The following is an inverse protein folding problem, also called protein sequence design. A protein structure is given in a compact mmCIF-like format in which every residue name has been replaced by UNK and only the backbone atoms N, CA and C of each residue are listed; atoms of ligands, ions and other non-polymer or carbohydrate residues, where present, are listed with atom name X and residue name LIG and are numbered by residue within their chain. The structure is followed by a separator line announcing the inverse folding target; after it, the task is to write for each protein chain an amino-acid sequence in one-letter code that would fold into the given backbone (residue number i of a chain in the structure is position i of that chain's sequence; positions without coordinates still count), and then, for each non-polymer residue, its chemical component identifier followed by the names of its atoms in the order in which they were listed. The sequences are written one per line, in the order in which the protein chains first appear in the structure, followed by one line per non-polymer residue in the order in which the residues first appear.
data_IF_894513712041
#
_entry.id   IF_894513712041
#
_cell.length_a   1.000
_cell.length_b   1.000
_cell.length_c   1.000
_cell.angle_alpha   90.00
_cell.angle_beta   90.00
_cell.angle_gamma   90.00
#
_symmetry.space_group_name_H-M   'P 1'
#
loop_
_entity.id
_entity.type
_entity.pdbx_description
1 polymer ?
#
# COMPACT_ATOMS: atom_id res chain seq x y z
N UNK A 1 -23.67 27.35 18.52
CA UNK A 1 -23.93 26.99 20.21
C UNK A 1 -24.59 25.45 20.21
N UNK A 2 -24.09 24.61 19.78
CA UNK A 2 -24.53 23.11 20.07
C UNK A 2 -23.70 22.74 22.22
N UNK A 3 -25.12 22.57 23.21
CA UNK A 3 -24.59 22.14 24.24
C UNK A 3 -24.11 20.81 24.57
N UNK A 4 -22.96 20.82 24.57
CA UNK A 4 -22.44 19.25 25.08
C UNK A 4 -23.16 19.07 26.74
N UNK A 5 -23.42 17.63 26.51
CA UNK A 5 -24.03 17.01 27.91
C UNK A 5 -23.88 15.30 27.61
N UNK A 6 -22.61 15.40 28.62
CA UNK A 6 -22.57 14.15 29.29
C UNK A 6 -23.42 13.14 30.04
N UNK A 7 -23.72 12.05 30.25
CA UNK A 7 -23.70 11.18 30.83
C UNK A 7 -24.33 9.38 30.61
N UNK A 8 -23.59 8.64 31.29
CA UNK A 8 -23.72 7.40 31.71
C UNK A 8 -24.65 6.31 31.27
N UNK A 9 -24.14 5.14 30.62
CA UNK A 9 -24.69 3.91 30.69
C UNK A 9 -26.06 3.34 31.84
N UNK A 10 -26.71 2.74 30.76
CA UNK A 10 -27.15 1.14 31.11
C UNK A 10 -27.73 0.53 29.49
N UNK A 11 -27.99 -0.53 29.91
CA UNK A 11 -29.38 -1.69 29.10
C UNK A 11 -29.52 -1.70 28.28
N UNK A 12 -29.65 -2.37 27.09
CA UNK A 12 -30.82 -3.00 25.98
C UNK A 12 -31.06 -2.67 24.97
N UNK A 13 -31.57 -3.70 23.72
CA UNK A 13 -31.33 -4.58 23.58
C UNK A 13 -31.34 -5.18 22.07
N UNK A 14 -30.83 -6.47 21.80
CA UNK A 14 -30.84 -6.78 20.26
C UNK A 14 -32.01 -5.90 19.51
N UNK A 15 -31.36 -5.08 18.76
CA UNK A 15 -32.36 -4.85 17.02
C UNK A 15 -31.46 -4.15 16.46
N UNK A 16 -31.19 -4.34 14.96
CA UNK A 16 -30.88 -3.50 13.68
C UNK A 16 -29.23 -2.18 14.40
N UNK A 17 -28.53 -2.91 13.36
CA UNK A 17 -27.20 -2.32 12.65
C UNK A 17 -26.51 -2.79 11.82
N UNK A 18 -26.88 -3.56 10.25
CA UNK A 18 -26.42 -4.44 9.16
C UNK A 18 -25.56 -3.07 8.13
N UNK A 19 -25.12 -1.88 8.60
CA UNK A 19 -24.42 -0.97 8.49
C UNK A 19 -22.79 -1.78 9.04
N UNK A 20 -21.68 -1.45 7.92
CA UNK A 20 -20.53 -2.40 7.78
C UNK A 20 -19.73 -1.29 8.60
N UNK A 21 -19.76 -1.67 9.87
CA UNK A 21 -19.07 -1.17 11.05
C UNK A 21 -17.26 -1.41 11.12
N UNK A 22 -16.82 -0.47 10.86
CA UNK A 22 -15.13 -0.82 10.23
C UNK A 22 -14.84 -0.63 11.95
N UNK A 23 -14.10 -1.84 12.35
CA UNK A 23 -13.18 -1.69 13.94
C UNK A 23 -11.97 -0.84 14.02
N UNK A 24 -11.74 -0.02 14.93
CA UNK A 24 -10.41 0.35 14.93
C UNK A 24 -10.38 -0.05 16.34
N UNK A 25 -8.86 -1.05 16.80
CA UNK A 25 -8.70 -1.39 18.28
C UNK A 25 -7.60 -0.59 18.52
N UNK A 26 -7.37 0.57 19.36
CA UNK A 26 -6.19 1.47 19.38
C UNK A 26 -5.78 0.89 21.16
N UNK A 27 -4.47 -0.35 20.74
CA UNK A 27 -3.84 -0.44 21.92
C UNK A 27 -2.93 0.45 22.64
N UNK A 28 -3.60 1.44 24.10
CA UNK A 28 -2.75 2.41 24.81
C UNK A 28 -2.89 1.43 26.07
N UNK A 29 -1.37 1.88 26.17
CA UNK A 29 -1.15 1.79 28.00
C UNK A 29 -0.98 3.05 28.48
N UNK A 30 -1.44 3.32 29.42
CA UNK A 30 -0.92 4.62 30.46
C UNK A 30 0.09 4.46 30.88
N UNK A 31 0.79 5.57 31.12
CA UNK A 31 2.09 5.27 32.20
C UNK A 31 2.01 5.09 33.46
N UNK A 32 0.52 5.14 33.55
CA UNK A 32 0.08 4.93 35.36
C UNK A 32 -0.89 3.79 35.44
N UNK A 33 -1.17 2.99 34.40
CA UNK A 33 -1.84 1.56 34.10
C UNK A 33 -1.48 0.37 33.80
N UNK A 34 -0.85 -0.43 34.52
CA UNK A 34 -0.33 -1.61 33.91
C UNK A 34 -0.73 -2.46 33.43
N UNK A 35 -2.41 -2.19 32.94
CA UNK A 35 -3.35 -2.58 32.30
C UNK A 35 -3.43 -2.55 30.81
N UNK A 36 -3.18 -3.56 29.66
CA UNK A 36 -3.77 -3.17 28.30
C UNK A 36 -4.76 -2.73 28.12
N UNK A 37 -5.54 -1.64 27.56
CA UNK A 37 -6.36 -1.38 27.22
C UNK A 37 -7.20 -1.29 25.47
N UNK A 38 -8.27 -2.00 25.49
CA UNK A 38 -8.15 -1.69 24.65
C UNK A 38 -9.00 -0.38 23.91
N UNK A 39 -9.05 0.51 23.33
CA UNK A 39 -9.86 1.09 22.68
C UNK A 39 -10.65 1.24 21.24
N UNK A 40 -11.93 0.85 21.34
CA UNK A 40 -12.75 0.57 20.71
C UNK A 40 -13.56 1.49 20.14
N UNK A 41 -13.74 2.12 18.98
CA UNK A 41 -14.19 3.25 18.42
C UNK A 41 -14.33 4.80 19.74
N UNK A 42 -13.45 4.72 20.31
CA UNK A 42 -13.14 5.74 21.30
C UNK A 42 -13.83 5.08 23.19
N UNK A 43 -14.47 3.83 22.66
CA UNK A 43 -14.86 3.10 24.18
C UNK A 43 -13.56 2.51 24.83
N UNK A 44 -13.28 2.78 26.17
CA UNK A 44 -12.21 1.71 26.61
C UNK A 44 -12.63 0.45 27.38
N UNK A 45 -11.96 -0.34 26.49
CA UNK A 45 -12.19 -1.93 28.01
C UNK A 45 -11.20 -2.32 28.51
N UNK A 46 -11.34 -2.18 29.75
CA UNK A 46 -10.62 -3.03 30.63
C UNK A 46 -10.27 -4.40 30.35
N UNK A 47 -8.73 -4.94 30.36
CA UNK A 47 -8.56 -6.04 30.28
C UNK A 47 -8.61 -7.22 31.51
N UNK A 48 -9.59 -7.03 32.69
CA UNK A 48 -9.45 -6.85 33.75
C UNK A 48 -10.17 -8.29 33.97
N UNK A 49 -10.56 -8.91 33.71
CA UNK A 49 -11.06 -10.73 33.92
C UNK A 49 -11.59 -11.24 32.24
N UNK A 50 -11.24 -12.62 32.73
CA UNK A 50 -11.88 -13.68 32.01
C UNK A 50 -12.87 -13.41 31.50
N UNK A 51 -14.00 -12.65 31.35
CA UNK A 51 -15.51 -12.59 31.41
C UNK A 51 -15.04 -11.84 30.25
N UNK A 52 -14.46 -10.93 30.56
CA UNK A 52 -14.59 -9.50 29.55
C UNK A 52 -14.14 -10.07 28.27
N UNK A 53 -13.03 -11.02 28.85
CA UNK A 53 -11.89 -11.63 27.13
C UNK A 53 -13.56 -12.43 26.19
N UNK A 54 -14.19 -13.05 26.84
CA UNK A 54 -14.86 -14.05 26.54
C UNK A 54 -16.43 -12.62 25.38
N UNK A 55 -16.75 -12.12 26.00
CA UNK A 55 -17.76 -11.05 25.58
C UNK A 55 -17.05 -10.31 24.52
N UNK A 56 -15.53 -9.82 24.62
CA UNK A 56 -14.74 -9.72 23.80
C UNK A 56 -14.88 -10.09 22.29
N UNK A 57 -14.20 -11.66 22.46
CA UNK A 57 -14.29 -12.69 22.04
C UNK A 57 -15.38 -12.75 20.61
N UNK A 58 -16.56 -13.24 21.77
CA UNK A 58 -18.15 -13.03 20.97
C UNK A 58 -18.31 -12.04 20.39
N UNK A 59 -18.23 -10.71 20.48
CA UNK A 59 -18.39 -9.63 19.94
C UNK A 59 -17.76 -9.21 18.85
N UNK A 60 -15.96 -9.60 18.70
CA UNK A 60 -15.64 -9.75 17.31
C UNK A 60 -15.61 -10.66 16.27
N UNK A 61 -16.30 -11.81 16.66
CA UNK A 61 -17.08 -12.88 15.59
C UNK A 61 -17.98 -12.24 14.71
N UNK A 62 -18.35 -11.02 14.86
CA UNK A 62 -19.26 -10.86 13.50
C UNK A 62 -18.53 -9.56 13.06
N UNK A 63 -17.07 -8.90 13.12
CA UNK A 63 -16.75 -8.30 12.54
C UNK A 63 -15.68 -8.10 11.40
N UNK A 64 -16.45 -7.69 10.34
CA UNK A 64 -16.21 -7.59 8.84
C UNK A 64 -14.47 -7.15 8.57
N UNK A 65 -14.29 -5.83 9.25
CA UNK A 65 -13.22 -5.27 9.15
C UNK A 65 -12.35 -4.64 10.88
N UNK A 66 -11.12 -5.09 10.72
CA UNK A 66 -10.63 -4.57 12.19
C UNK A 66 -9.33 -4.18 11.42
N UNK A 67 -9.09 -3.57 12.18
CA UNK A 67 -8.00 -2.63 11.94
C UNK A 67 -7.16 -2.28 13.41
N UNK A 68 -6.15 -3.10 13.92
CA UNK A 68 -5.20 -3.25 15.47
C UNK A 68 -3.93 -2.55 14.96
N UNK A 69 -3.76 -0.96 15.69
CA UNK A 69 -3.13 -0.13 16.16
C UNK A 69 -2.32 -0.31 17.63
N UNK A 70 -0.74 -0.37 17.62
CA UNK A 70 -0.90 0.46 19.19
C UNK A 70 0.77 1.26 19.24
N UNK A 71 0.62 1.62 20.57
CA UNK A 71 1.95 2.33 20.98
C UNK A 71 2.40 1.23 21.74
N UNK A 72 3.69 0.91 20.83
CA UNK A 72 4.83 -0.22 22.02
C UNK A 72 5.52 0.75 22.85
N UNK A 73 5.51 -0.42 23.95
CA UNK A 73 5.81 -0.07 25.37
C UNK A 73 7.26 -0.32 24.83
N UNK A 74 8.25 0.89 25.09
CA UNK A 74 9.50 0.02 25.65
C UNK A 74 9.97 -0.50 26.49
N UNK A 75 10.41 -1.83 25.77
CA UNK A 75 11.35 -2.61 26.68
C UNK A 75 11.10 -3.68 27.66
N UNK A 76 9.76 -3.12 28.16
CA UNK A 76 9.20 -4.19 29.34
C UNK A 76 8.96 -5.47 28.99
N UNK A 77 9.78 -6.41 28.85
CA UNK A 77 9.73 -7.84 28.70
C UNK A 77 8.18 -9.00 29.37
N UNK A 78 7.13 -8.21 28.79
CA UNK A 78 5.71 -8.75 28.79
C UNK A 78 5.61 -9.16 27.30
N UNK A 79 5.41 -10.85 27.71
CA UNK A 79 5.01 -11.58 26.08
C UNK A 79 3.56 -10.69 26.07
N UNK A 80 3.65 -10.56 24.62
CA UNK A 80 2.43 -9.96 24.01
C UNK A 80 1.26 -11.17 23.61
N UNK A 81 0.41 -10.94 24.51
CA UNK A 81 -0.72 -11.86 24.35
C UNK A 81 -0.63 -11.99 22.67
N UNK A 82 -0.46 -13.32 22.55
CA UNK A 82 -0.28 -13.80 21.04
C UNK A 82 -1.38 -13.41 20.69
N UNK A 83 -1.14 -12.38 19.83
CA UNK A 83 -2.55 -11.88 18.87
C UNK A 83 -2.88 -12.95 17.85
N UNK A 84 -2.01 -14.51 17.43
CA UNK A 84 -2.63 -15.27 16.50
C UNK A 84 -3.61 -15.97 17.82
N UNK A 85 -3.57 -16.70 18.79
CA UNK A 85 -4.81 -16.81 19.84
C UNK A 85 -5.91 -16.43 19.45
N UNK A 86 -5.59 -14.82 19.44
CA UNK A 86 -6.87 -13.88 19.31
C UNK A 86 -7.55 -13.97 18.10
N UNK A 87 -6.67 -14.05 16.78
CA UNK A 87 -6.99 -13.77 15.49
C UNK A 87 -7.85 -15.19 14.91
N UNK A 88 -7.03 -16.21 15.82
CA UNK A 88 -7.52 -17.68 15.29
C UNK A 88 -9.05 -18.07 15.78
N UNK A 89 -8.92 -17.78 16.58
CA UNK A 89 -10.35 -18.17 17.47
C UNK A 89 -11.68 -17.36 16.82
N UNK A 90 -11.25 -16.15 16.42
CA UNK A 90 -12.13 -14.82 16.42
C UNK A 90 -12.83 -14.56 15.40
N UNK A 91 -12.26 -14.88 13.98
CA UNK A 91 -12.62 -13.87 13.08
C UNK A 91 -13.28 -15.02 11.86
N UNK A 92 -14.62 -15.19 11.72
CA UNK A 92 -15.53 -15.93 10.84
C UNK A 92 -15.91 -14.80 9.97
N UNK A 93 -16.19 -13.61 9.82
CA UNK A 93 -16.17 -12.86 8.98
C UNK A 93 -15.68 -11.73 8.84
N UNK A 94 -14.40 -11.87 9.05
CA UNK A 94 -13.76 -10.97 9.06
C UNK A 94 -13.09 -11.36 7.77
N UNK A 95 -13.38 -9.95 6.69
CA UNK A 95 -13.48 -9.73 5.28
C UNK A 95 -11.74 -8.69 5.00
N UNK A 96 -11.42 -7.96 6.00
CA UNK A 96 -10.02 -6.92 5.69
C UNK A 96 -9.68 -7.04 7.40
N UNK A 97 -8.45 -7.34 7.11
CA UNK A 97 -6.93 -6.82 8.39
C UNK A 97 -6.17 -6.04 8.05
N UNK A 98 -6.24 -5.08 8.49
CA UNK A 98 -5.35 -4.17 8.57
C UNK A 98 -4.66 -3.94 10.19
N UNK A 99 -3.23 -3.62 9.87
CA UNK A 99 -2.25 -3.72 10.64
C UNK A 99 -1.41 -2.69 10.75
N UNK A 100 -2.04 -1.58 11.93
CA UNK A 100 -1.21 -0.60 11.57
C UNK A 100 0.22 -0.32 12.95
N UNK A 101 0.89 0.35 12.37
CA UNK A 101 1.80 0.68 13.30
C UNK A 101 2.19 0.59 14.85
N UNK A 102 3.27 0.04 14.82
CA UNK A 102 3.35 0.40 16.27
C UNK A 102 4.30 0.77 16.85
N UNK A 103 4.41 2.09 17.87
CA UNK A 103 5.32 3.06 17.85
C UNK A 103 6.32 2.67 18.44
N UNK A 104 7.31 2.58 18.68
CA UNK A 104 8.82 2.07 19.50
C UNK A 104 9.05 0.74 19.57
N UNK A 105 8.39 -0.57 18.97
CA UNK A 105 9.09 -1.76 18.55
C UNK A 105 8.59 -1.72 17.73
N UNK A 106 9.44 -2.86 16.61
CA UNK A 106 8.95 -3.67 15.40
C UNK A 106 8.20 -4.48 15.49
N UNK A 107 6.79 -4.10 14.56
CA UNK A 107 5.48 -5.81 14.86
C UNK A 107 6.53 -6.98 14.10
N UNK A 108 6.27 -8.00 15.45
CA UNK A 108 7.12 -9.12 14.61
C UNK A 108 6.17 -9.57 14.04
N UNK A 109 6.11 -9.77 12.26
CA UNK A 109 5.59 -10.18 11.07
C UNK A 109 5.48 -11.35 11.17
N UNK A 110 6.41 -12.34 11.76
CA UNK A 110 6.33 -13.84 11.97
C UNK A 110 5.36 -14.08 12.79
N UNK A 111 4.90 -13.69 14.30
CA UNK A 111 4.20 -14.14 15.29
C UNK A 111 3.12 -13.46 14.56
N UNK A 112 2.54 -12.38 13.96
CA UNK A 112 1.38 -12.05 13.12
C UNK A 112 1.32 -13.32 12.53
N UNK A 113 1.99 -13.80 11.48
CA UNK A 113 1.91 -14.33 10.03
C UNK A 113 1.59 -15.58 10.91
N UNK A 114 2.12 -16.50 11.94
CA UNK A 114 1.55 -17.59 12.90
C UNK A 114 0.50 -17.86 12.96
N UNK A 115 -0.28 -16.78 13.45
CA UNK A 115 -1.52 -16.62 13.77
C UNK A 115 -2.23 -16.52 12.61
N UNK A 116 -1.95 -16.15 11.36
CA UNK A 116 -2.57 -16.13 9.94
C UNK A 116 -2.84 -17.32 9.41
N UNK A 117 -1.37 -17.78 9.73
CA UNK A 117 -1.05 -19.16 9.38
C UNK A 117 -1.68 -20.48 9.69
N UNK A 118 -2.42 -20.69 10.68
CA UNK A 118 -3.45 -20.78 11.35
C UNK A 118 -4.95 -20.89 10.84
N UNK A 119 -4.78 -19.52 10.27
CA UNK A 119 -6.31 -19.00 9.80
C UNK A 119 -6.24 -19.40 8.22
N UNK A 120 -5.21 -19.70 7.67
CA UNK A 120 -5.07 -20.74 6.68
C UNK A 120 -5.78 -21.64 6.10
N UNK A 121 -5.40 -22.54 7.03
CA UNK A 121 -6.01 -24.06 7.61
C UNK A 121 -7.64 -24.08 7.83
N UNK A 122 -8.34 -23.04 8.57
CA UNK A 122 -9.21 -23.39 9.48
C UNK A 122 -10.49 -22.39 9.32
N UNK A 123 -10.67 -21.69 7.88
CA UNK A 123 -10.94 -20.72 7.43
C UNK A 123 -10.76 -19.91 6.58
N UNK A 124 -12.40 -19.79 5.52
CA UNK A 124 -11.87 -18.75 4.23
C UNK A 124 -12.25 -17.39 3.25
N UNK A 125 -12.21 -17.07 4.55
CA UNK A 125 -12.52 -15.46 4.34
C UNK A 125 -12.25 -14.45 4.49
N UNK A 126 -10.82 -14.08 4.95
CA UNK A 126 -9.72 -12.85 4.30
C UNK A 126 -9.35 -12.81 2.76
N UNK A 127 -9.91 -11.63 2.21
CA UNK A 127 -9.51 -11.48 1.01
C UNK A 127 -8.78 -10.27 0.81
N UNK A 128 -8.79 -9.51 2.24
CA UNK A 128 -7.44 -8.38 1.43
C UNK A 128 -6.82 -8.29 3.13
N UNK A 129 -5.59 -8.29 2.98
CA UNK A 129 -4.75 -8.14 3.81
C UNK A 129 -3.81 -6.78 3.70
N UNK A 130 -3.47 -5.67 4.73
CA UNK A 130 -2.46 -4.93 4.84
C UNK A 130 -2.24 -4.15 6.41
N UNK A 131 -0.72 -3.83 5.41
CA UNK A 131 0.53 -4.29 6.58
C UNK A 131 1.52 -3.10 6.54
N UNK A 132 1.20 -2.37 7.70
CA UNK A 132 2.05 -0.84 7.65
C UNK A 132 3.17 -1.06 8.44
N UNK A 133 4.27 -0.23 8.23
CA UNK A 133 4.96 -0.27 9.29
C UNK A 133 6.16 -1.27 9.60
N UNK A 134 6.39 -2.15 8.22
CA UNK A 134 7.14 -3.88 9.02
C UNK A 134 8.57 -3.39 9.14
N UNK A 135 8.93 -3.53 10.02
CA UNK A 135 10.83 -3.09 9.97
C UNK A 135 11.29 -4.05 10.68
N UNK A 136 12.65 -4.30 10.67
CA UNK A 136 13.95 -5.34 11.44
C UNK A 136 13.98 -6.20 10.75
N UNK A 137 15.43 -6.95 11.49
CA UNK A 137 15.77 -7.96 10.63
C UNK A 137 15.64 -9.30 11.26
N UNK A 138 15.13 -10.28 10.90
CA UNK A 138 14.53 -11.31 11.89
C UNK A 138 15.30 -12.57 10.74
N UNK A 139 15.86 -13.36 12.22
CA UNK A 139 16.17 -14.94 10.98
C UNK A 139 15.39 -15.12 10.02
N UNK A 140 16.22 -15.86 9.08
CA UNK A 140 15.07 -16.69 8.02
C UNK A 140 14.48 -17.78 8.64
N UNK A 141 14.91 -18.00 9.76
CA UNK A 141 13.59 -19.27 10.13
C UNK A 141 12.10 -18.76 10.87
N UNK A 142 11.89 -17.73 10.39
CA UNK A 142 10.89 -17.40 11.15
C UNK A 142 9.70 -17.16 10.00
N UNK A 143 10.17 -17.01 8.73
CA UNK A 143 9.63 -17.17 6.96
C UNK A 143 9.55 -18.39 6.93
N UNK A 144 9.80 -19.55 7.54
CA UNK A 144 9.94 -21.03 7.09
C UNK A 144 8.76 -21.38 6.80
N UNK A 145 8.02 -20.84 8.40
CA UNK A 145 6.04 -21.35 8.62
C UNK A 145 5.49 -20.91 7.53
N UNK A 146 5.53 -19.87 7.09
CA UNK A 146 5.21 -19.15 5.68
C UNK A 146 5.35 -19.49 4.11
N UNK A 147 6.12 -20.07 4.08
CA UNK A 147 6.88 -20.34 3.13
C UNK A 147 5.94 -22.20 2.99
N UNK A 148 6.33 -22.79 3.83
CA UNK A 148 5.28 -23.90 3.85
C UNK A 148 4.04 -23.70 3.77
N UNK A 149 3.24 -22.43 4.19
CA UNK A 149 1.92 -22.09 3.32
C UNK A 149 1.64 -22.05 2.11
N UNK A 150 2.76 -21.96 1.54
CA UNK A 150 2.35 -21.31 0.17
C UNK A 150 1.38 -21.88 -0.87
N UNK A 151 0.72 -20.91 -1.13
CA UNK A 151 -0.81 -21.14 -2.31
C UNK A 151 -1.86 -21.17 -1.62
N UNK A 152 -2.10 -21.49 0.44
CA UNK A 152 -3.02 -22.00 1.03
C UNK A 152 -3.85 -20.58 1.39
N UNK A 153 -3.05 -19.62 1.43
CA UNK A 153 -4.36 -18.27 2.13
C UNK A 153 -5.36 -17.98 0.92
N UNK A 154 -6.76 -17.20 1.36
CA UNK A 154 -7.68 -17.09 0.57
C UNK A 154 -6.97 -15.42 0.23
N UNK A 155 -6.31 -14.73 0.47
CA UNK A 155 -6.03 -13.27 0.18
C UNK A 155 -5.93 -13.12 -1.19
N UNK A 156 -6.79 -12.16 -1.16
CA UNK A 156 -6.52 -11.32 -3.54
C UNK A 156 -6.16 -10.15 -3.28
N UNK A 157 -5.84 -9.41 -1.80
CA UNK A 157 -5.57 -8.06 -1.99
C UNK A 157 -4.36 -8.36 -0.96
N UNK A 158 -2.86 -7.78 -1.03
CA UNK A 158 -2.11 -7.46 -0.60
C UNK A 158 -1.21 -5.83 -0.37
N UNK A 159 -1.36 -4.94 0.74
CA UNK A 159 -1.04 -4.01 1.02
C UNK A 159 0.21 -4.09 1.64
N UNK A 160 1.28 -3.34 1.74
CA UNK A 160 2.34 -3.28 2.17
C UNK A 160 3.03 -2.05 2.40
N UNK A 161 3.16 -1.16 3.20
CA UNK A 161 3.50 -0.01 3.58
C UNK A 161 4.62 0.06 4.33
N UNK A 162 5.18 1.53 4.38
CA UNK A 162 6.93 0.82 5.01
C UNK A 162 7.51 0.03 5.20
N UNK A 163 7.54 -0.83 3.92
CA UNK A 163 8.19 -2.52 4.19
C UNK A 163 9.41 -2.43 4.52
N UNK A 164 10.10 -2.71 5.54
CA UNK A 164 11.51 -2.33 6.09
C UNK A 164 12.20 -4.18 6.22
N UNK A 165 11.52 -5.39 5.30
CA UNK A 165 12.18 -6.35 5.97
C UNK A 165 13.17 -7.03 4.42
N UNK A 166 13.18 -8.45 4.67
CA UNK A 166 14.43 -9.03 3.72
C UNK A 166 13.57 -9.14 2.15
N UNK A 167 14.16 -9.51 0.63
CA UNK A 167 13.10 -10.27 -0.01
C UNK A 167 12.62 -11.55 -0.11
N UNK A 168 13.67 -11.99 0.69
CA UNK A 168 13.06 -13.49 1.06
C UNK A 168 11.67 -14.04 2.02
N UNK A 169 11.59 -12.45 2.46
CA UNK A 169 10.27 -12.48 3.58
C UNK A 169 8.86 -12.14 2.56
N UNK A 170 9.65 -11.12 1.99
CA UNK A 170 8.54 -10.63 0.57
C UNK A 170 8.05 -11.44 -0.14
N UNK A 171 9.03 -12.34 -0.47
CA UNK A 171 8.61 -13.46 -1.39
C UNK A 171 7.58 -14.34 -0.61
N UNK A 172 8.11 -15.15 0.50
CA UNK A 172 7.51 -15.49 1.33
C UNK A 172 5.95 -15.35 1.35
N UNK A 173 5.37 -14.17 1.68
CA UNK A 173 4.55 -13.22 2.30
C UNK A 173 3.78 -13.62 0.59
N UNK A 174 4.32 -13.11 -0.81
CA UNK A 174 3.40 -12.99 -1.91
C UNK A 174 3.15 -14.37 -1.97
N UNK A 175 3.80 -15.22 -1.90
CA UNK A 175 3.33 -17.05 -2.41
C UNK A 175 2.88 -16.97 -1.59
N UNK A 176 2.24 -16.96 -0.09
CA UNK A 176 1.15 -17.35 0.80
C UNK A 176 -0.19 -17.42 0.25
N UNK A 177 -0.54 -16.57 -0.72
CA UNK A 177 -1.99 -16.44 -1.40
C UNK A 177 -1.83 -17.29 -2.36
N UNK A 178 -3.13 -18.13 -2.66
CA UNK A 178 -3.01 -18.83 -3.81
C UNK A 178 -3.44 -18.36 -4.78
N UNK A 179 -4.32 -16.99 -5.15
CA UNK A 179 -4.17 -16.00 -6.08
C UNK A 179 -3.98 -14.91 -5.56
N UNK A 180 -3.12 -14.00 -5.65
CA UNK A 180 -3.08 -13.17 -5.32
C UNK A 180 -3.42 -11.84 -6.80
N UNK A 181 -4.41 -10.83 -6.53
CA UNK A 181 -4.91 -10.42 -7.53
C UNK A 181 -4.53 -8.77 -7.14
N UNK A 182 -4.49 -8.33 -6.16
CA UNK A 182 -3.82 -6.87 -5.84
C UNK A 182 -2.60 -6.93 -5.21
N UNK A 183 -1.61 -6.22 -5.50
CA UNK A 183 -0.29 -5.69 -4.86
C UNK A 183 -0.44 -4.30 -4.75
N UNK A 184 0.09 -3.96 -3.84
CA UNK A 184 0.42 -2.63 -3.23
C UNK A 184 1.81 -2.60 -2.48
N UNK A 185 2.81 -2.05 -2.91
CA UNK A 185 4.06 -2.16 -1.90
C UNK A 185 4.92 -1.08 -1.88
N UNK A 186 4.80 -0.51 -0.90
CA UNK A 186 5.96 0.60 -0.80
C UNK A 186 6.94 0.24 0.19
N UNK A 187 8.18 -0.11 -0.11
CA UNK A 187 9.69 -0.63 0.30
C UNK A 187 9.87 0.71 1.36
N UNK A 188 10.64 0.17 2.85
CA UNK A 188 11.33 1.73 3.92
C UNK A 188 12.34 2.21 2.94
N UNK A 189 12.25 3.45 2.69
CA UNK A 189 13.26 3.97 1.88
C UNK A 189 14.23 4.56 3.08
N UNK A 190 15.35 4.16 3.40
CA UNK A 190 16.72 4.35 4.24
C UNK A 190 17.08 6.02 4.10
N UNK A 191 16.44 6.35 2.95
CA UNK A 191 17.68 7.85 3.13
C UNK A 191 16.97 8.66 3.72
N UNK A 192 15.70 8.96 4.12
CA UNK A 192 15.53 9.60 5.12
C UNK A 192 16.00 9.65 6.50
N UNK A 193 16.92 8.55 6.71
CA UNK A 193 17.93 8.64 8.29
C UNK A 193 18.89 8.29 7.93
N UNK A 194 19.65 8.50 7.33
CA UNK A 194 20.87 7.83 7.28
C UNK A 194 21.64 6.66 7.68
N UNK A 195 20.28 6.10 7.52
CA UNK A 195 20.75 4.24 7.85
C UNK A 195 21.27 3.18 6.88
N UNK A 196 22.13 3.69 6.30
CA UNK A 196 22.27 3.16 4.79
C UNK A 196 22.75 1.59 4.67
N UNK A 197 22.49 1.26 5.66
CA UNK A 197 22.59 -0.51 5.97
C UNK A 197 22.31 -1.15 6.52
N UNK A 198 21.56 -1.17 7.41
CA UNK A 198 20.22 -2.06 8.08
C UNK A 198 18.76 -2.22 7.04
N UNK A 199 18.74 -1.84 6.23
CA UNK A 199 17.71 -2.07 5.67
C UNK A 199 18.07 -2.53 4.02
N UNK A 200 17.18 -3.56 3.40
CA UNK A 200 17.30 -4.13 2.06
C UNK A 200 17.24 -3.14 0.98
N UNK A 201 17.95 -2.81 -0.02
CA UNK A 201 18.28 -2.30 -1.25
C UNK A 201 16.96 -2.99 -2.26
N UNK A 202 15.85 -1.98 -2.24
CA UNK A 202 15.05 -2.55 -2.76
C UNK A 202 14.91 -2.27 -4.48
N UNK A 203 14.85 -2.84 -5.90
CA UNK A 203 15.34 -2.74 -6.93
C UNK A 203 14.64 -4.08 -7.62
N UNK A 204 14.08 -2.96 -8.70
CA UNK A 204 13.01 -4.17 -9.55
C UNK A 204 13.38 -5.53 -9.80
N UNK A 205 15.40 -5.83 -10.53
CA UNK A 205 15.67 -6.73 -9.89
C UNK A 205 15.77 -8.03 -9.36
N UNK A 206 15.14 -7.07 -7.50
CA UNK A 206 15.02 -8.26 -6.98
C UNK A 206 13.25 -7.85 -6.61
N UNK A 207 12.51 -7.45 -7.26
CA UNK A 207 11.18 -7.29 -7.30
C UNK A 207 10.76 -8.12 -8.32
N UNK A 208 11.61 -8.74 -9.66
CA UNK A 208 10.35 -8.98 -10.56
C UNK A 208 10.28 -10.75 -10.22
N UNK A 209 11.46 -11.28 -10.14
CA UNK A 209 11.81 -13.08 -10.17
C UNK A 209 10.12 -13.11 -8.55
N UNK A 210 10.17 -12.20 -7.71
CA UNK A 210 8.85 -12.28 -6.38
C UNK A 210 7.42 -12.18 -7.19
N UNK A 211 7.30 -11.22 -8.31
CA UNK A 211 6.19 -11.10 -8.86
C UNK A 211 5.76 -11.78 -9.38
N UNK A 212 6.81 -12.63 -10.45
CA UNK A 212 6.75 -13.50 -11.67
C UNK A 212 5.73 -14.75 -10.56
N UNK A 213 6.03 -14.67 -9.21
CA UNK A 213 5.43 -15.84 -8.66
C UNK A 213 3.78 -15.79 -8.70
N UNK A 214 3.29 -14.73 -9.02
CA UNK A 214 1.96 -13.86 -8.79
C UNK A 214 1.56 -13.81 -10.62
N UNK A 215 2.40 -14.14 -11.36
CA UNK A 215 2.16 -13.50 -13.00
C UNK A 215 0.74 -13.97 -13.64
N UNK A 216 0.20 -15.21 -13.37
CA UNK A 216 -0.87 -15.58 -13.61
C UNK A 216 -1.97 -15.29 -13.34
N UNK A 217 -1.86 -14.19 -12.12
CA UNK A 217 -3.24 -14.01 -10.58
C UNK A 217 -3.35 -12.42 -10.79
N UNK A 218 -2.04 -11.73 -10.86
CA UNK A 218 -1.81 -10.22 -10.68
C UNK A 218 -2.68 -10.00 -11.76
N UNK A 219 -3.56 -8.45 -11.04
CA UNK A 219 -4.34 -8.26 -11.84
C UNK A 219 -3.88 -6.34 -11.86
N UNK A 220 -3.85 -5.64 -10.29
CA UNK A 220 -3.63 -4.36 -9.67
C UNK A 220 -2.23 -4.89 -9.28
N UNK A 221 -1.13 -4.29 -10.06
CA UNK A 221 -0.02 -3.31 -9.16
C UNK A 221 0.52 -1.82 -8.62
N UNK A 222 0.55 -2.03 -7.61
CA UNK A 222 1.10 -0.30 -7.20
C UNK A 222 2.44 -0.30 -6.59
N UNK A 223 3.10 0.07 -6.88
CA UNK A 223 4.64 0.56 -6.29
C UNK A 223 4.95 2.26 -6.32
N UNK A 224 4.58 2.75 -5.43
CA UNK A 224 4.10 4.28 -5.68
C UNK A 224 5.34 4.81 -5.52
N UNK A 225 6.74 3.93 -4.54
CA UNK A 225 8.10 4.58 -4.27
C UNK A 225 8.92 3.46 -4.07
N UNK A 226 9.75 3.29 -5.08
CA UNK A 226 10.95 2.35 -5.19
C UNK A 226 11.92 3.55 -5.68
N UNK A 227 12.95 3.46 -5.07
CA UNK A 227 14.16 4.45 -4.84
C UNK A 227 15.14 3.88 -6.26
N UNK A 228 15.48 2.53 -6.18
CA UNK A 228 16.78 2.15 -6.55
C UNK A 228 16.58 1.45 -7.89
N UNK A 229 17.58 1.52 -9.18
CA UNK A 229 17.39 1.30 -10.38
C UNK A 229 16.28 1.66 -11.03
N UNK A 230 16.52 1.58 -12.33
CA UNK A 230 15.78 2.16 -13.19
C UNK A 230 14.59 0.59 -13.69
N UNK A 231 13.56 1.04 -14.31
CA UNK A 231 12.60 -0.42 -14.99
C UNK A 231 13.40 -1.04 -15.45
N UNK A 232 14.98 -0.92 -15.77
CA UNK A 232 15.66 -2.32 -16.61
C UNK A 232 14.81 -3.09 -16.56
N UNK A 233 15.37 -3.80 -15.05
CA UNK A 233 14.91 -5.15 -15.11
C UNK A 233 13.54 -5.25 -14.95
N UNK A 234 12.72 -4.74 -15.41
CA UNK A 234 11.06 -5.02 -14.89
C UNK A 234 10.38 -5.61 -16.17
N UNK A 235 9.79 -6.64 -16.16
CA UNK A 235 8.91 -6.94 -17.36
C UNK A 235 7.66 -7.23 -16.68
N UNK A 236 6.63 -6.68 -17.98
CA UNK A 236 4.77 -7.49 -17.55
C UNK A 236 4.61 -7.92 -18.89
N UNK A 237 5.64 -7.80 -19.87
CA UNK A 237 4.87 -8.93 -21.33
C UNK A 237 3.96 -9.89 -20.95
N UNK A 238 4.37 -10.76 -19.62
CA UNK A 238 3.88 -11.86 -19.72
C UNK A 238 2.79 -11.78 -18.74
N UNK A 239 2.87 -10.65 -17.97
CA UNK A 239 1.61 -10.50 -17.14
C UNK A 239 0.25 -10.72 -17.98
N UNK A 240 -0.42 -12.07 -17.95
CA UNK A 240 -1.25 -11.80 -19.04
C UNK A 240 -2.69 -11.86 -18.04
N UNK A 241 -2.43 -11.29 -17.06
CA UNK A 241 -4.33 -10.60 -16.13
C UNK A 241 -4.32 -9.28 -15.48
N UNK A 242 -2.61 -8.44 -15.85
CA UNK A 242 -2.32 -7.43 -15.36
C UNK A 242 -2.93 -6.21 -16.16
N UNK A 243 -3.94 -5.45 -15.09
CA UNK A 243 -5.17 -4.80 -15.93
C UNK A 243 -4.69 -2.80 -15.12
N UNK A 244 -4.23 -3.07 -14.30
CA UNK A 244 -3.88 -1.99 -13.53
C UNK A 244 -2.35 -1.71 -13.22
N UNK A 245 -1.38 -0.56 -13.90
CA UNK A 245 0.21 -0.21 -13.02
C UNK A 245 -0.09 0.48 -12.56
N UNK A 246 0.32 0.48 -11.82
CA UNK A 246 0.79 1.98 -11.00
C UNK A 246 2.55 2.53 -10.67
N UNK A 247 2.57 2.77 -11.13
CA UNK A 247 4.59 3.36 -11.04
C UNK A 247 4.86 5.21 -10.76
N UNK A 248 5.89 5.48 -9.68
CA UNK A 248 6.17 6.88 -9.96
C UNK A 248 7.31 6.87 -10.87
N UNK A 249 7.28 8.13 -11.76
CA UNK A 249 7.78 8.88 -12.74
C UNK A 249 9.79 8.53 -12.62
N UNK A 250 10.14 8.76 -11.67
CA UNK A 250 11.41 7.92 -11.21
C UNK A 250 11.62 7.01 -11.60
N UNK A 251 11.51 6.13 -11.59
CA UNK A 251 11.34 4.56 -12.21
C UNK A 251 11.91 4.77 -13.64
N UNK A 252 11.09 4.90 -13.93
CA UNK A 252 11.22 5.01 -15.87
C UNK A 252 12.40 5.63 -16.35
N UNK A 253 12.82 6.66 -15.67
CA UNK A 253 13.66 7.59 -16.21
C UNK A 253 13.63 8.46 -17.07
N UNK A 254 12.32 8.38 -17.88
CA UNK A 254 11.63 8.98 -18.91
C UNK A 254 12.62 8.29 -20.78
N UNK A 255 12.76 7.42 -20.04
CA UNK A 255 13.24 6.28 -21.16
C UNK A 255 12.15 5.33 -22.16
N UNK A 256 11.99 5.77 -23.13
CA UNK A 256 11.38 5.50 -24.24
C UNK A 256 11.29 3.79 -24.72
N UNK A 257 12.59 3.57 -24.53
CA UNK A 257 13.35 1.99 -25.11
C UNK A 257 12.92 1.51 -23.84
N UNK A 258 12.27 1.87 -22.36
CA UNK A 258 11.85 0.73 -21.38
C UNK A 258 9.88 0.29 -21.57
N UNK A 259 10.00 1.32 -22.40
CA UNK A 259 8.26 1.13 -22.47
C UNK A 259 7.88 -0.12 -23.26
N UNK A 260 8.20 -0.89 -23.61
CA UNK A 260 7.95 -2.25 -24.24
C UNK A 260 7.56 -3.09 -23.26
N UNK A 261 8.20 -2.92 -22.53
CA UNK A 261 8.15 -3.84 -20.75
C UNK A 261 7.26 -3.40 -20.09
N UNK A 262 6.53 -1.86 -20.04
CA UNK A 262 5.64 -2.04 -19.18
C UNK A 262 3.95 -2.10 -19.86
N UNK A 263 3.92 -2.15 -21.22
CA UNK A 263 2.96 -2.31 -21.90
C UNK A 263 2.50 -3.52 -21.85
N UNK A 264 1.82 -4.50 -20.45
CA UNK A 264 1.39 -5.44 -20.73
C UNK A 264 0.17 -6.11 -21.10
N UNK A 265 -0.43 -7.32 -21.75
CA UNK A 265 -1.10 -7.33 -22.87
C UNK A 265 -2.61 -6.94 -22.49
N UNK A 266 -3.07 -7.18 -21.52
CA UNK A 266 -4.79 -6.80 -21.10
C UNK A 266 -4.32 -5.85 -20.06
N UNK A 267 -3.71 -5.06 -19.95
CA UNK A 267 -3.38 -3.16 -19.64
C UNK A 267 -4.61 -2.59 -20.17
N UNK A 268 -5.36 -1.75 -19.02
CA UNK A 268 -6.27 -1.11 -18.88
C UNK A 268 -5.74 0.36 -18.77
N UNK A 269 -5.58 0.43 -17.87
CA UNK A 269 -5.13 1.81 -16.60
C UNK A 269 -3.55 2.00 -16.52
N UNK A 270 -3.19 2.81 -16.82
CA UNK A 270 -1.66 3.10 -16.46
C UNK A 270 -1.87 4.40 -15.65
N UNK A 271 -0.68 3.84 -14.10
CA UNK A 271 -1.13 5.38 -13.38
C UNK A 271 0.40 5.92 -13.24
N UNK A 272 0.86 7.01 -13.50
CA UNK A 272 1.95 7.31 -14.14
C UNK A 272 2.10 8.32 -12.81
N UNK A 273 2.52 8.83 -11.52
CA UNK A 273 2.90 9.70 -10.23
C UNK A 273 3.78 10.59 -10.81
N UNK A 274 4.18 11.54 -11.22
CA UNK A 274 5.25 12.49 -10.95
C UNK A 274 5.70 12.82 -10.13
N UNK A 275 6.87 12.15 -9.47
CA UNK A 275 7.89 12.76 -8.02
C UNK A 275 8.89 13.05 -8.81
N UNK A 276 9.95 14.50 -8.16
CA UNK A 276 10.41 14.32 -7.75
C UNK A 276 12.01 13.31 -7.03
N UNK A 277 12.73 12.86 -7.48
CA UNK A 277 13.80 12.07 -7.15
C UNK A 277 14.10 12.04 -6.00
N UNK A 278 13.95 13.04 -4.94
CA UNK A 278 14.29 12.96 -3.33
C UNK A 278 12.91 13.32 -3.22
N UNK A 279 12.98 11.78 -2.31
CA UNK A 279 11.19 11.53 -1.99
C UNK A 279 10.88 12.47 -0.58
N UNK A 280 11.39 14.04 0.03
CA UNK A 280 11.60 15.06 0.43
C UNK A 280 10.97 16.17 -0.31
N UNK A 281 11.46 16.34 -1.45
CA UNK A 281 11.10 17.55 -1.96
C UNK A 281 9.93 16.97 -2.81
N UNK A 282 8.84 18.44 -2.47
CA UNK A 282 7.66 18.63 -3.63
C UNK A 282 7.90 18.90 -4.92
N UNK A 283 6.90 18.07 -5.25
CA UNK A 283 7.01 18.02 -7.17
C UNK A 283 7.05 19.91 -7.80
N UNK A 284 8.06 19.98 -8.51
CA UNK A 284 8.81 21.45 -8.82
C UNK A 284 7.92 21.68 -10.18
N UNK A 285 7.45 22.58 -11.04
CA UNK A 285 6.33 22.51 -12.10
C UNK A 285 6.96 22.27 -13.25
N UNK A 286 8.69 22.40 -13.54
CA UNK A 286 9.33 21.91 -14.32
C UNK A 286 9.89 19.96 -14.32
N UNK A 287 9.04 19.56 -13.36
CA UNK A 287 8.98 17.79 -13.34
C UNK A 287 8.07 17.80 -14.29
N UNK A 288 7.42 18.08 -15.16
CA UNK A 288 6.48 17.69 -16.27
C UNK A 288 7.16 18.70 -17.29
N UNK A 289 8.59 18.04 -17.94
CA UNK A 289 8.99 18.95 -19.12
C UNK A 289 8.94 18.12 -20.66
N UNK A 290 9.52 18.14 -21.50
CA UNK A 290 9.52 17.51 -22.58
C UNK A 290 9.85 16.10 -22.63
N UNK A 291 10.90 15.78 -21.88
CA UNK A 291 11.61 14.25 -21.74
C UNK A 291 10.02 13.65 -21.12
N UNK A 292 9.40 13.93 -20.37
CA UNK A 292 8.04 13.51 -19.62
C UNK A 292 6.63 13.51 -20.36
N UNK A 293 6.76 14.13 -21.46
CA UNK A 293 6.03 14.10 -22.71
C UNK A 293 6.11 13.60 -23.55
N UNK A 294 7.27 13.76 -23.93
CA UNK A 294 7.87 12.08 -24.92
C UNK A 294 7.52 11.01 -24.43
N UNK A 295 8.23 10.99 -23.29
CA UNK A 295 8.00 9.49 -22.83
C UNK A 295 5.86 8.85 -22.94
N UNK A 296 5.71 9.89 -22.56
CA UNK A 296 4.26 9.11 -22.59
C UNK A 296 3.53 8.89 -24.08
N UNK A 297 3.66 10.01 -24.64
CA UNK A 297 3.63 10.03 -26.13
C UNK A 297 4.10 8.28 -26.61
N UNK A 298 5.63 7.96 -26.03
CA UNK A 298 6.05 6.51 -26.89
C UNK A 298 5.26 5.21 -26.14
N UNK A 299 5.05 5.78 -24.79
CA UNK A 299 3.75 4.41 -24.07
C UNK A 299 2.60 4.45 -25.24
N UNK A 300 1.85 5.65 -25.42
CA UNK A 300 0.44 5.49 -26.05
C UNK A 300 1.07 4.86 -27.62
N UNK A 301 1.89 5.71 -28.36
CA UNK A 301 2.24 4.74 -29.41
C UNK A 301 2.49 3.17 -29.44
N UNK A 302 3.41 3.07 -28.24
CA UNK A 302 4.02 1.55 -28.04
C UNK A 302 2.47 0.80 -27.74
N UNK A 303 1.17 0.99 -26.65
CA UNK A 303 0.22 0.61 -26.53
C UNK A 303 -0.56 0.45 -27.71
N UNK A 304 -0.89 1.18 -28.54
CA UNK A 304 -1.49 1.39 -30.07
C UNK A 304 -0.99 0.45 -30.72
N UNK A 305 0.45 0.05 -31.18
CA UNK A 305 1.38 -0.45 -31.70
C UNK A 305 0.95 -2.26 -31.40
N UNK A 306 0.84 -2.17 -29.93
CA UNK A 306 0.84 -3.21 -29.65
C UNK A 306 -0.61 -4.22 -29.49
N UNK A 307 -1.65 -3.13 -30.24
CA UNK A 307 -2.48 -3.51 -29.96
C UNK A 307 -3.52 -3.97 -28.73
N UNK A 308 -2.92 -2.77 -26.87
CA UNK A 308 -3.04 -3.33 -25.93
C UNK A 308 -4.61 -3.13 -25.78
N UNK A 309 -5.29 -3.56 -24.75
CA UNK A 309 -6.52 -3.28 -23.76
C UNK A 309 -6.19 -1.69 -23.30
N UNK A 310 -5.27 -0.80 -23.29
CA UNK A 310 -4.99 0.45 -22.62
C UNK A 310 -6.01 1.63 -23.36
N UNK A 311 -6.99 1.68 -21.98
CA UNK A 311 -8.24 2.86 -21.93
C UNK A 311 -7.46 3.96 -21.76
N UNK A 312 -7.05 4.06 -20.58
CA UNK A 312 -6.75 5.57 -19.38
C UNK A 312 -5.15 5.34 -19.49
N UNK A 313 -4.54 6.41 -19.52
CA UNK A 313 -2.99 6.96 -18.65
C UNK A 313 -3.78 8.00 -18.27
N UNK A 314 -3.17 7.82 -16.77
CA UNK A 314 -3.28 8.98 -15.92
C UNK A 314 -2.28 9.23 -15.24
N UNK A 315 -1.86 10.92 -15.55
CA UNK A 315 -0.66 11.09 -14.99
C UNK A 315 -1.35 11.99 -13.83
N UNK A 316 -0.34 12.02 -12.31
CA UNK A 316 -0.45 12.51 -10.78
C UNK A 316 0.28 13.31 -10.72
N UNK A 317 0.14 14.56 -10.90
CA UNK A 317 1.21 15.28 -10.90
C UNK A 317 0.25 16.51 -9.92
N UNK A 318 0.71 17.70 -8.86
CA UNK A 318 0.37 18.40 -8.65
C UNK A 318 1.93 19.09 -7.25
N UNK A 319 2.36 19.68 -8.76
CA UNK A 319 3.19 20.71 -8.14
C UNK A 319 3.33 21.42 -7.24
N UNK A 320 4.19 22.39 -6.73
CA UNK A 320 3.95 23.10 -5.68
C UNK A 320 5.05 24.52 -6.49
N UNK A 321 4.26 25.72 -5.62
CA UNK A 321 5.08 26.94 -6.15
C UNK A 321 5.98 26.85 -5.87
N UNK A 322 7.45 26.26 -6.73
CA UNK A 322 8.71 26.37 -6.30
C UNK A 322 9.62 27.62 -6.93
N UNK A 323 10.61 27.10 -7.27
CA UNK A 323 12.10 27.71 -8.51
C UNK A 323 10.89 27.88 -9.24
N UNK A 324 10.83 28.62 -10.02
CA UNK A 324 10.33 29.06 -11.58
C UNK A 324 11.57 29.33 -12.25
N UNK A 325 12.11 28.65 -13.25
CA UNK A 325 12.83 28.48 -14.23
C UNK A 325 12.10 29.58 -15.31
N UNK A 326 13.33 30.62 -15.78
CA UNK A 326 12.75 31.40 -16.93
C UNK A 326 12.75 30.32 -18.48
N UNK A 327 11.16 30.80 -18.91
CA UNK A 327 11.04 29.75 -20.45
C UNK A 327 10.31 27.88 -19.93
N UNK A 328 9.64 27.99 -18.36
CA UNK A 328 8.90 26.82 -18.16
C UNK A 328 7.79 26.68 -19.38
N UNK A 329 7.29 26.20 -20.12
CA UNK A 329 6.16 26.01 -20.66
C UNK A 329 5.14 25.08 -19.37
N UNK A 330 3.62 25.88 -19.67
CA UNK A 330 2.73 25.24 -18.50
C UNK A 330 2.73 23.93 -18.88
N UNK A 331 2.51 23.14 -17.72
CA UNK A 331 2.70 21.82 -17.60
C UNK A 331 1.61 20.97 -18.08
N UNK A 332 0.41 21.89 -18.02
CA UNK A 332 -0.99 21.05 -18.42
C UNK A 332 -1.06 21.59 -19.59
N UNK A 333 -0.53 22.16 -20.15
CA UNK A 333 -0.49 22.18 -21.89
C UNK A 333 0.02 21.38 -22.65
N UNK A 334 1.14 20.91 -22.21
CA UNK A 334 1.66 19.27 -22.86
C UNK A 334 1.03 18.14 -22.86
N UNK A 335 0.20 18.47 -21.55
CA UNK A 335 -0.60 17.20 -21.08
C UNK A 335 -1.75 17.06 -21.72
N UNK A 336 -2.78 18.07 -21.97
CA UNK A 336 -3.57 18.57 -23.22
C UNK A 336 -2.98 18.00 -24.45
N UNK A 337 -1.86 18.83 -25.11
CA UNK A 337 -1.40 18.55 -26.26
C UNK A 337 -0.94 16.60 -26.63
N UNK A 338 -0.54 15.98 -25.51
CA UNK A 338 -0.76 14.44 -25.45
C UNK A 338 -2.27 13.98 -25.45
N UNK A 339 -2.83 14.84 -24.80
CA UNK A 339 -4.42 14.00 -24.50
C UNK A 339 -5.11 13.82 -26.22
N UNK A 340 -4.88 15.69 -26.56
CA UNK A 340 -5.53 15.34 -27.93
C UNK A 340 -5.23 14.81 -29.01
N UNK A 341 -3.62 14.24 -28.94
CA UNK A 341 -3.17 13.39 -29.92
C UNK A 341 -3.19 11.73 -29.42
N UNK A 342 -3.77 11.16 -28.54
CA UNK A 342 -4.09 9.83 -27.57
C UNK A 342 -5.91 9.80 -28.78
N UNK A 343 -6.22 10.82 -28.45
CA UNK A 343 -7.73 10.39 -28.36
C UNK A 343 -8.43 9.80 -29.84
N UNK A 344 -7.50 9.88 -31.10
CA UNK A 344 -7.99 9.38 -32.51
C UNK A 344 -7.92 7.52 -31.92
N UNK A 345 -7.07 7.40 -31.28
CA UNK A 345 -6.83 5.62 -30.78
C UNK A 345 -7.61 5.34 -29.58
N UNK A 346 -8.80 6.40 -29.21
CA UNK A 346 -9.44 5.76 -27.72
C UNK A 346 -9.00 5.75 -26.73
N UNK A 347 -7.53 6.18 -26.22
CA UNK A 347 -7.13 6.21 -25.15
C UNK A 347 -6.86 7.55 -24.58
N UNK A 348 -7.77 7.07 -23.46
CA UNK A 348 -7.95 8.65 -22.57
C UNK A 348 -6.54 8.75 -21.94
N UNK A 349 -5.92 10.02 -21.99
CA UNK A 349 -5.07 10.63 -20.88
C UNK A 349 -5.43 11.78 -19.85
N UNK A 350 -5.41 11.32 -18.95
CA UNK A 350 -6.29 11.75 -18.01
C UNK A 350 -5.06 12.63 -16.78
N UNK A 351 -5.50 13.91 -16.22
CA UNK A 351 -4.52 14.13 -15.26
C UNK A 351 -4.63 14.80 -14.25
N UNK A 352 -4.32 15.30 -13.22
CA UNK A 352 -4.51 15.94 -11.58
C UNK A 352 -4.78 17.28 -12.16
N UNK A 353 -5.32 18.00 -11.60
CA UNK A 353 -6.53 19.64 -11.80
C UNK A 353 -5.30 20.23 -11.79
N UNK A 354 -4.78 21.43 -12.19
CA UNK A 354 -3.92 22.89 -11.82
C UNK A 354 -4.07 23.02 -10.98
N UNK A 355 -3.04 22.92 -10.02
CA UNK A 355 -2.99 23.57 -8.68
C UNK A 355 -2.61 25.28 -8.78
N UNK A 356 -2.37 25.57 -10.08
CA UNK A 356 -2.08 26.85 -10.26
C UNK A 356 -2.37 27.35 -11.85
N UNK A 357 -3.04 28.52 -12.17
CA UNK A 357 -3.28 29.55 -13.44
C UNK A 357 -2.01 29.46 -14.06
N UNK A 358 -2.06 29.69 -15.26
CA UNK A 358 -1.14 30.12 -16.66
C UNK A 358 -0.82 31.37 -16.00
N UNK A 359 -1.60 32.46 -15.40
CA UNK A 359 -1.06 34.26 -15.09
C UNK A 359 -0.35 33.69 -13.89
N UNK A 360 -1.02 32.72 -13.30
CA UNK A 360 -0.07 32.54 -11.66
C UNK A 360 1.48 32.25 -12.32
N UNK A 361 1.68 31.67 -12.62
CA UNK A 361 2.71 30.68 -13.51
C UNK A 361 3.75 32.07 -14.19
N UNK A 362 3.26 32.61 -15.14
CA UNK A 362 3.94 34.20 -15.63
C UNK A 362 4.17 35.20 -14.94
N UNK A 363 3.20 35.00 -14.16
CA UNK A 363 3.31 36.49 -12.22
C UNK A 363 4.59 35.81 -12.29
N UNK A 364 5.25 34.73 -11.70
CA UNK A 364 6.18 34.05 -10.84
C UNK A 364 8.02 33.91 -11.67
N UNK A 365 7.49 33.87 -13.18
CA UNK A 365 8.51 34.21 -14.07
C UNK A 365 9.31 35.48 -14.60
N UNK A 366 8.28 37.06 -13.55
CA UNK A 366 8.69 38.22 -13.83
C UNK A 366 9.72 38.70 -12.92
#
# INVERSE_FOLDING_TARGET
MVNKLEASIFRLPNEVLSETLGLVIDLERSSYDPYPRFRVRGREWPVASLDSAHHFIEWLSCTTELNISGHAMVNYGVQQPSLSIFISRTLNCLTRLTILRFYGDLISLPSVLEGLADLGNSRPNLPALEIYNIMGSRSDSHWQTLRDCKGTAPIKSLKLDYYGQTPQALEALIRWPKKLQKLWFRPFCAWSTGQSGLFSRWSFAVMQPILETQMANLRELSIPDLDIGGIEDLDFSNFMKLEILKLPSTVTRYRAGDVPRLVAPNLRVFEWRVINGNNECEEEVDDFGQEQEDWVRAFVRRAVDCKTKLETFYIEFSPIMGRVYRNVVYPWDRMDSVARQSEPHGIKIRYSPPTFSKEDLAYWMI
#
